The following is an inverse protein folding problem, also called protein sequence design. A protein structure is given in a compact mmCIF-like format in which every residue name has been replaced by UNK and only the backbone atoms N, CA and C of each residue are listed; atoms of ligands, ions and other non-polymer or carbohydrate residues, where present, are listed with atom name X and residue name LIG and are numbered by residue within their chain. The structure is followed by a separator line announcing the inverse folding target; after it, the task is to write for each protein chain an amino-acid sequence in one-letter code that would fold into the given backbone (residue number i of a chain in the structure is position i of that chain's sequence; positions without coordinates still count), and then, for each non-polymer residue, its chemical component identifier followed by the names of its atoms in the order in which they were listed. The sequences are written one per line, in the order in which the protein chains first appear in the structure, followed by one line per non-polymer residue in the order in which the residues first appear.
data_IF_076541931141
#
_entry.id   IF_076541931141
#
_cell.length_a   1.000
_cell.length_b   1.000
_cell.length_c   1.000
_cell.angle_alpha   90.00
_cell.angle_beta   90.00
_cell.angle_gamma   90.00
#
_symmetry.space_group_name_H-M   'P 1'
#
loop_
_entity.id
_entity.type
_entity.pdbx_description
1 polymer ?
#
# COMPACT_ATOMS: atom_id res chain seq x y z
N UNK A 1 52.00 8.55 -36.67
CA UNK A 1 52.28 9.09 -35.39
C UNK A 1 50.90 9.92 -34.69
N UNK A 2 50.35 9.52 -35.22
CA UNK A 2 48.46 10.27 -34.28
C UNK A 2 47.50 9.78 -33.88
N UNK A 3 47.44 8.23 -34.49
CA UNK A 3 46.62 7.05 -33.66
C UNK A 3 46.82 6.57 -32.63
N UNK A 4 47.93 6.88 -31.72
CA UNK A 4 48.26 6.32 -30.62
C UNK A 4 47.54 7.35 -29.18
N UNK A 5 47.33 8.79 -29.42
CA UNK A 5 47.22 9.81 -28.57
C UNK A 5 45.54 9.95 -28.64
N UNK A 6 44.46 9.29 -29.64
CA UNK A 6 43.33 9.37 -29.66
C UNK A 6 42.77 8.01 -28.59
N UNK A 7 43.48 6.84 -28.40
CA UNK A 7 43.28 5.42 -27.92
C UNK A 7 43.28 5.65 -26.38
N UNK A 8 44.37 6.64 -26.05
CA UNK A 8 44.50 7.06 -24.71
C UNK A 8 43.51 7.97 -24.11
N UNK A 9 42.68 8.94 -24.85
CA UNK A 9 42.12 9.67 -24.56
C UNK A 9 40.80 9.29 -24.21
N UNK A 10 40.38 8.01 -24.85
CA UNK A 10 38.65 7.40 -24.79
C UNK A 10 38.90 6.46 -23.48
N UNK A 11 40.08 5.76 -23.15
CA UNK A 11 40.19 5.31 -22.09
C UNK A 11 40.05 5.81 -20.49
N UNK A 12 40.09 6.59 -20.88
CA UNK A 12 40.35 7.60 -19.48
C UNK A 12 38.77 8.34 -18.83
N UNK A 13 37.54 7.81 -19.78
CA UNK A 13 36.36 8.41 -19.93
C UNK A 13 35.55 7.28 -19.40
N UNK A 14 35.91 5.80 -19.57
CA UNK A 14 35.44 4.75 -19.42
C UNK A 14 35.49 4.05 -18.02
N UNK A 15 36.41 5.05 -16.90
CA UNK A 15 36.88 4.54 -15.43
C UNK A 15 36.94 5.83 -14.53
N UNK A 16 35.94 6.71 -14.73
CA UNK A 16 35.63 7.37 -13.90
C UNK A 16 35.14 6.14 -12.64
N UNK A 17 35.87 4.93 -12.03
CA UNK A 17 35.76 4.78 -11.31
C UNK A 17 34.56 5.55 -10.20
N UNK A 18 33.87 5.51 -10.15
CA UNK A 18 32.92 5.59 -9.26
C UNK A 18 33.48 5.67 -7.30
N UNK A 19 34.41 5.85 -7.00
CA UNK A 19 35.40 5.87 -5.55
C UNK A 19 34.02 5.30 -4.58
N UNK A 20 32.73 4.57 -4.42
CA UNK A 20 31.92 4.63 -3.53
C UNK A 20 32.69 4.46 -2.00
N UNK A 21 32.71 5.25 -1.38
CA UNK A 21 33.08 5.24 -0.06
C UNK A 21 32.05 4.56 0.88
N UNK A 22 32.56 4.07 2.31
CA UNK A 22 32.09 3.24 3.10
C UNK A 22 30.73 3.47 3.24
N UNK A 23 30.80 5.22 3.84
CA UNK A 23 29.87 5.68 4.42
C UNK A 23 28.54 5.78 2.81
N UNK A 24 28.87 5.35 1.76
CA UNK A 24 27.64 5.29 0.78
C UNK A 24 27.75 4.26 0.15
N UNK A 25 27.89 3.22 0.85
CA UNK A 25 27.81 1.81 0.31
C UNK A 25 27.05 1.29 2.10
N UNK A 26 26.99 2.07 2.97
CA UNK A 26 26.26 2.35 4.10
C UNK A 26 24.42 2.71 4.12
N UNK A 27 24.76 4.17 2.81
CA UNK A 27 23.37 4.57 2.79
C UNK A 27 22.58 3.43 1.11
N UNK A 28 23.62 3.61 0.88
CA UNK A 28 23.03 2.41 -0.51
C UNK A 28 22.53 1.13 -0.10
N UNK A 29 23.12 0.46 1.15
CA UNK A 29 22.49 -0.81 1.83
C UNK A 29 21.18 -0.40 2.49
N UNK A 30 21.12 0.90 3.29
CA UNK A 30 19.98 0.93 3.62
C UNK A 30 18.76 1.83 2.97
N UNK A 31 18.62 2.20 1.75
CA UNK A 31 18.13 2.25 0.77
C UNK A 31 17.43 1.24 0.19
N UNK A 32 18.36 0.61 -0.06
CA UNK A 32 17.78 -1.06 -1.04
C UNK A 32 16.54 -1.77 0.17
N UNK A 33 17.32 -1.55 1.53
CA UNK A 33 16.17 -2.26 2.43
C UNK A 33 15.34 -1.53 2.59
N UNK A 34 14.89 0.17 3.01
CA UNK A 34 14.01 0.29 2.71
C UNK A 34 13.02 0.54 1.24
N UNK A 35 13.09 0.90 0.44
CA UNK A 35 12.75 0.31 -0.79
C UNK A 35 12.04 -0.94 -1.00
N UNK A 36 13.12 -2.05 -0.69
CA UNK A 36 12.14 -3.56 -0.24
C UNK A 36 10.90 -3.58 0.34
N UNK A 37 11.17 -3.06 1.74
CA UNK A 37 10.23 -2.66 2.78
C UNK A 37 8.83 -2.08 1.81
N UNK A 38 9.22 -0.72 1.17
CA UNK A 38 8.18 0.21 0.95
C UNK A 38 7.57 -0.93 -0.24
N UNK A 39 7.99 -1.62 -1.22
CA UNK A 39 7.09 -2.20 -2.24
C UNK A 39 6.89 -3.64 -1.65
N UNK A 40 7.15 -3.90 -0.35
CA UNK A 40 6.35 -5.00 0.16
C UNK A 40 4.96 -4.56 0.73
N UNK A 41 5.05 -3.33 1.21
CA UNK A 41 4.14 -3.18 2.05
C UNK A 41 3.04 -2.20 0.98
N UNK A 42 3.65 -1.85 -0.12
CA UNK A 42 2.68 -1.63 -1.49
C UNK A 42 2.10 -2.66 -1.80
N UNK A 43 2.82 -3.68 -2.26
CA UNK A 43 1.84 -4.74 -2.57
C UNK A 43 0.82 -5.12 -1.72
N UNK A 44 1.03 -5.39 -0.52
CA UNK A 44 0.17 -5.85 0.50
C UNK A 44 -1.26 -4.80 0.93
N UNK A 45 -1.24 -3.50 0.21
CA UNK A 45 -1.96 -2.43 0.12
C UNK A 45 -2.36 -2.98 -0.46
N UNK A 46 -2.48 -2.83 -2.01
CA UNK A 46 -2.91 -3.18 -3.50
C UNK A 46 -4.05 -4.56 -3.39
N UNK A 47 -3.32 -5.66 -2.37
CA UNK A 47 -4.19 -7.54 -2.28
C UNK A 47 -5.55 -7.07 -1.06
N UNK A 48 -5.01 -5.90 -0.13
CA UNK A 48 -5.78 -5.84 0.73
C UNK A 48 -6.84 -4.78 -0.10
N UNK A 49 -6.49 -4.04 -0.80
CA UNK A 49 -7.44 -3.04 -1.60
C UNK A 49 -8.64 -3.95 -2.50
N UNK A 50 -7.74 -4.93 -2.94
CA UNK A 50 -8.91 -5.84 -4.10
C UNK A 50 -10.01 -6.94 -3.12
N UNK A 51 -9.12 -7.07 -1.93
CA UNK A 51 -10.17 -7.44 -0.80
C UNK A 51 -11.51 -6.90 -0.55
N UNK A 52 -11.16 -5.25 -0.38
CA UNK A 52 -12.03 -4.63 -0.12
C UNK A 52 -12.93 -5.01 -1.03
N UNK A 53 -12.73 -4.71 -2.28
CA UNK A 53 -13.50 -4.52 -3.39
C UNK A 53 -14.58 -5.90 -3.46
N UNK A 54 -13.56 -6.92 -3.75
CA UNK A 54 -14.60 -8.47 -3.71
C UNK A 54 -15.62 -8.62 -2.38
N UNK A 55 -15.00 -7.33 -1.38
CA UNK A 55 -16.30 -7.53 -0.42
C UNK A 55 -17.22 -6.28 -0.25
N UNK A 56 -17.23 -5.56 -0.84
CA UNK A 56 -18.42 -4.24 -1.95
C UNK A 56 -19.06 -4.90 -3.29
N UNK A 57 -18.36 -5.52 -3.64
CA UNK A 57 -19.19 -6.26 -5.14
C UNK A 57 -20.07 -7.60 -4.37
N UNK A 58 -19.34 -8.10 -3.12
CA UNK A 58 -20.69 -8.94 -2.71
C UNK A 58 -21.62 -8.34 -1.56
N UNK A 59 -21.38 -7.37 -0.98
CA UNK A 59 -22.52 -6.97 -0.16
C UNK A 59 -23.53 -6.41 -1.61
N UNK A 60 -22.90 -6.04 -2.85
CA UNK A 60 -23.82 -5.58 -3.78
C UNK A 60 -24.74 -6.73 -4.12
N UNK A 61 -24.18 -8.11 -3.96
CA UNK A 61 -24.80 -9.33 -4.94
C UNK A 61 -25.58 -9.65 -3.62
N UNK A 62 -25.19 -9.50 -2.51
CA UNK A 62 -26.50 -9.94 -1.29
C UNK A 62 -27.71 -9.09 -1.59
N UNK A 63 -27.43 -7.73 -1.65
CA UNK A 63 -28.49 -7.01 -1.25
C UNK A 63 -29.59 -7.01 -3.07
N UNK A 64 -28.92 -7.56 -4.27
CA UNK A 64 -29.62 -8.26 -5.27
C UNK A 64 -30.45 -9.21 -5.60
N UNK A 65 -29.68 -10.45 -4.13
CA UNK A 65 -30.44 -11.25 -4.13
C UNK A 65 -31.67 -11.31 -3.95
N UNK A 66 -32.84 -12.34 -4.82
CA UNK A 66 -34.09 -12.36 -4.43
C UNK A 66 -34.49 -12.94 -2.85
N UNK A 67 -35.72 -12.28 -2.55
CA UNK A 67 -36.01 -12.58 -1.39
C UNK A 67 -36.55 -14.19 -0.64
N UNK A 68 -36.50 -14.49 -2.01
CA UNK A 68 -36.35 -16.44 -1.81
C UNK A 68 -35.35 -17.01 -1.81
N UNK A 69 -34.29 -16.30 -1.41
CA UNK A 69 -32.67 -17.01 -0.64
C UNK A 69 -32.52 -16.62 0.66
N UNK A 70 -33.39 -17.44 1.46
CA UNK A 70 -33.64 -17.08 2.78
C UNK A 70 -32.32 -17.37 3.44
N UNK A 71 -31.26 -17.70 3.29
CA UNK A 71 -30.09 -18.14 3.43
C UNK A 71 -29.28 -18.29 2.75
N UNK A 72 -27.82 -16.95 2.97
CA UNK A 72 -26.90 -16.74 2.49
C UNK A 72 -25.49 -17.79 3.14
N UNK A 73 -24.66 -18.68 2.27
CA UNK A 73 -23.64 -19.20 2.59
C UNK A 73 -22.15 -17.92 2.79
N UNK A 74 -21.53 -18.30 3.89
CA UNK A 74 -20.80 -17.46 4.49
C UNK A 74 -20.09 -17.83 4.36
N UNK A 75 -18.41 -18.13 4.34
CA UNK A 75 -17.47 -18.68 4.20
C UNK A 75 -16.45 -18.08 5.54
N UNK A 76 -16.19 -19.00 6.57
CA UNK A 76 -15.19 -18.63 7.45
C UNK A 76 -14.20 -19.78 7.56
N UNK A 77 -12.91 -19.56 7.37
CA UNK A 77 -12.25 -20.46 6.87
C UNK A 77 -12.17 -21.74 5.51
N UNK A 78 -12.45 -22.70 6.11
CA UNK A 78 -12.66 -23.70 5.34
C UNK A 78 -14.18 -24.13 5.34
N UNK A 79 -15.00 -23.41 6.36
CA UNK A 79 -16.18 -24.10 6.63
C UNK A 79 -16.84 -23.12 5.92
N UNK A 80 -18.29 -23.23 5.24
CA UNK A 80 -19.37 -22.27 5.35
C UNK A 80 -20.59 -22.53 6.56
N UNK A 81 -20.84 -21.28 6.94
CA UNK A 81 -22.24 -21.39 7.66
C UNK A 81 -23.21 -20.40 7.09
N UNK A 82 -24.38 -20.89 7.02
CA UNK A 82 -25.71 -20.40 6.30
C UNK A 82 -26.10 -19.66 7.32
N UNK A 83 -26.24 -17.88 6.86
CA UNK A 83 -26.75 -16.81 7.76
C UNK A 83 -27.89 -15.93 6.79
N UNK A 84 -28.71 -15.55 7.86
CA UNK A 84 -29.91 -14.34 6.95
C UNK A 84 -29.17 -13.78 5.97
N UNK A 85 -30.09 -12.97 5.16
CA UNK A 85 -29.41 -12.06 4.54
C UNK A 85 -28.91 -10.50 4.89
N UNK A 86 -29.63 -10.46 6.21
CA UNK A 86 -29.84 -9.37 7.16
C UNK A 86 -27.94 -9.56 8.24
N UNK A 87 -27.75 -10.65 8.67
CA UNK A 87 -26.49 -11.28 9.16
C UNK A 87 -25.49 -11.18 8.41
N UNK A 88 -25.67 -11.86 7.20
CA UNK A 88 -24.50 -11.46 6.04
C UNK A 88 -24.31 -10.32 5.73
N UNK A 89 -25.08 -9.04 5.70
CA UNK A 89 -24.90 -7.72 5.71
C UNK A 89 -24.14 -7.32 6.47
N UNK A 90 -24.13 -7.38 7.82
CA UNK A 90 -23.01 -7.15 9.07
C UNK A 90 -22.56 -7.93 8.81
N UNK A 91 -21.93 -8.89 8.50
CA UNK A 91 -20.58 -9.34 8.46
C UNK A 91 -19.88 -8.40 7.50
N UNK A 92 -20.96 -8.44 6.23
CA UNK A 92 -19.76 -7.92 5.26
C UNK A 92 -19.16 -6.52 6.12
N UNK A 93 -19.86 -5.93 6.35
CA UNK A 93 -19.97 -4.60 6.62
C UNK A 93 -18.52 -4.39 7.70
N UNK A 94 -18.66 -4.87 9.32
CA UNK A 94 -17.69 -5.54 9.62
C UNK A 94 -16.11 -5.74 9.29
N UNK A 95 -16.35 -6.65 8.12
CA UNK A 95 -14.85 -7.18 7.69
C UNK A 95 -14.35 -5.91 6.73
N UNK A 96 -15.69 -5.26 6.09
CA UNK A 96 -14.72 -4.10 5.50
C UNK A 96 -14.19 -3.48 6.06
N UNK A 97 -14.54 -2.86 7.00
CA UNK A 97 -14.85 -1.95 8.12
C UNK A 97 -13.17 -2.31 8.48
N UNK A 98 -13.04 -3.13 9.21
CA UNK A 98 -11.70 -3.80 9.76
C UNK A 98 -10.83 -3.81 9.01
N UNK A 99 -10.88 -3.87 7.73
CA UNK A 99 -10.09 -3.96 6.52
C UNK A 99 -9.63 -2.76 5.89
N UNK A 100 -10.64 -1.63 5.88
CA UNK A 100 -10.33 -0.54 5.91
C UNK A 100 -9.36 0.38 6.39
N UNK A 101 -9.87 -0.11 7.89
CA UNK A 101 -9.03 0.33 9.42
C UNK A 101 -7.37 -0.37 9.04
N UNK A 102 -6.71 -1.85 8.49
CA UNK A 102 -5.39 -1.72 7.99
C UNK A 102 -5.21 -1.20 7.12
N UNK A 103 -5.72 -1.40 6.17
CA UNK A 103 -5.06 -0.30 4.99
C UNK A 103 -4.59 1.02 5.21
N UNK A 104 -5.41 1.92 5.96
CA UNK A 104 -5.04 2.62 6.72
C UNK A 104 -3.79 2.80 7.13
N UNK A 105 -3.12 1.86 8.41
CA UNK A 105 -2.19 1.47 8.77
C UNK A 105 -1.28 1.37 8.06
N UNK A 106 -1.20 0.34 7.04
CA UNK A 106 -0.29 0.33 6.24
C UNK A 106 0.03 1.49 5.28
N UNK A 107 -1.00 2.16 5.22
CA UNK A 107 -0.84 3.48 4.07
C UNK A 107 0.41 4.31 4.76
N UNK A 108 -0.19 4.57 6.32
CA UNK A 108 0.44 5.39 7.42
C UNK A 108 2.13 4.76 7.38
N UNK A 109 2.46 3.42 7.33
CA UNK A 109 3.64 2.64 7.94
C UNK A 109 4.81 2.83 6.40
N UNK A 110 3.62 2.88 5.15
CA UNK A 110 4.57 2.82 3.95
C UNK A 110 4.89 4.09 3.59
N UNK A 111 4.10 5.43 4.17
CA UNK A 111 4.36 6.80 4.27
C UNK A 111 3.79 7.36 2.57
N UNK A 112 2.53 6.39 2.39
CA UNK A 112 1.83 6.56 1.66
C UNK A 112 0.62 7.17 2.06
N UNK A 113 0.53 8.49 1.57
CA UNK A 113 -0.76 9.04 2.41
C UNK A 113 -2.21 8.42 2.21
N UNK A 114 -3.47 8.11 3.11
CA UNK A 114 -4.44 7.74 2.85
C UNK A 114 -5.16 9.06 1.39
N UNK A 115 -5.45 8.47 0.21
CA UNK A 115 -6.17 9.29 -0.60
C UNK A 115 -7.62 9.74 -0.08
N UNK A 116 -7.47 11.07 0.49
CA UNK A 116 -9.20 11.19 1.58
C UNK A 116 -8.36 11.83 2.84
N UNK A 117 -7.68 11.67 3.64
CA UNK A 117 -7.42 12.08 4.62
C UNK A 117 -6.65 13.61 4.25
N UNK A 118 -7.39 14.31 4.66
CA UNK A 118 -6.67 15.83 4.89
C UNK A 118 -5.15 15.84 5.90
N UNK A 119 -4.33 16.16 5.16
CA UNK A 119 -3.18 16.50 5.47
C UNK A 119 -3.08 16.68 7.06
N UNK A 120 -2.79 16.03 7.71
CA UNK A 120 -2.62 16.37 9.70
C UNK A 120 -2.23 17.82 9.22
N UNK A 121 -2.96 18.96 9.87
CA UNK A 121 -3.13 20.00 9.89
C UNK A 121 -1.45 19.93 10.96
N UNK A 122 -0.40 20.33 10.72
CA UNK A 122 0.57 20.75 11.35
C UNK A 122 0.22 21.43 12.58
N UNK A 123 0.44 21.44 13.84
CA UNK A 123 0.05 21.87 15.28
C UNK A 123 0.50 23.55 15.29
N UNK A 124 1.45 23.65 14.60
CA UNK A 124 1.87 24.93 14.08
C UNK A 124 0.68 26.07 13.22
N UNK A 125 0.15 25.41 12.25
CA UNK A 125 -0.35 25.89 11.51
C UNK A 125 -2.32 25.95 12.54
N UNK A 126 -2.64 25.00 13.10
CA UNK A 126 -3.57 24.65 14.26
C UNK A 126 -3.68 26.11 14.97
N UNK A 127 -2.33 26.37 15.69
CA UNK A 127 -2.30 26.97 16.55
C UNK A 127 -2.52 28.73 15.76
N UNK A 128 -1.97 28.78 14.58
CA UNK A 128 -1.83 30.09 14.14
C UNK A 128 -3.14 30.68 13.63
N UNK A 129 -4.16 29.36 13.96
CA UNK A 129 -5.56 29.54 13.49
C UNK A 129 -6.58 30.16 14.54
N UNK A 130 -5.90 29.54 15.57
CA UNK A 130 -6.85 30.10 16.69
C UNK A 130 -6.57 31.42 17.58
N UNK A 131 -5.28 32.44 16.62
CA UNK A 131 -4.95 33.50 16.95
C UNK A 131 -5.62 34.50 15.96
N UNK A 132 -6.30 34.30 15.37
CA UNK A 132 -7.01 34.94 13.79
C UNK A 132 -8.26 35.08 13.95
#
# INVERSE_FOLDING_TARGET
MVQSKMAATMKKAAAEDVNVTFEDQQKINKFARNTSRITELKEEIEVKKKHLQNLEDACDDVMLADDDCLMIPYQIGDVFISHSQEETQEMLEDAKKTLQEEIIALEFLSGVHPAGAGRPESAVVREVRQQT
#
